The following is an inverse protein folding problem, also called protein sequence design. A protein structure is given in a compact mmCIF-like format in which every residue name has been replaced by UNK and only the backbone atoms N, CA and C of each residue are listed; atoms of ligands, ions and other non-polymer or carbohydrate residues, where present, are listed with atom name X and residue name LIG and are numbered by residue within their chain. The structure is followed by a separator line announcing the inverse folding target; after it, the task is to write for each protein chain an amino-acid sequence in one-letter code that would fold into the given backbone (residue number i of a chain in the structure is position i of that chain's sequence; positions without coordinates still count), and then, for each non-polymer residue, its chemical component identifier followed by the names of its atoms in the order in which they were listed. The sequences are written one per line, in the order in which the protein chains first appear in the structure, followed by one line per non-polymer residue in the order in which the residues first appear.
data_IF_206943774867
#
_entry.id   IF_206943774867
#
_cell.length_a   1.000
_cell.length_b   1.000
_cell.length_c   1.000
_cell.angle_alpha   90.00
_cell.angle_beta   90.00
_cell.angle_gamma   90.00
#
_symmetry.space_group_name_H-M   'P 1'
#
loop_
_entity.id
_entity.type
_entity.pdbx_description
1 polymer ?
#
# COMPACT_ATOMS: atom_id res chain seq x y z
N UNK A 1 -18.37 11.28 -12.75
CA UNK A 1 -17.11 11.09 -12.24
C UNK A 1 -17.53 9.76 -10.96
N UNK A 2 -16.71 8.80 -11.34
CA UNK A 2 -16.42 7.56 -10.57
C UNK A 2 -15.87 7.83 -9.42
N UNK A 3 -15.57 7.82 -8.32
CA UNK A 3 -14.96 8.24 -7.66
C UNK A 3 -13.85 6.66 -7.09
N UNK A 4 -12.96 6.57 -7.65
CA UNK A 4 -12.46 5.54 -8.22
C UNK A 4 -11.87 5.55 -6.04
N UNK A 5 -11.72 3.92 -5.99
CA UNK A 5 -11.58 3.58 -5.07
C UNK A 5 -10.02 2.97 -4.57
N UNK A 6 -9.32 2.95 -3.52
CA UNK A 6 -7.96 2.33 -3.66
C UNK A 6 -8.14 1.65 -2.44
N UNK A 7 -7.78 0.36 -2.51
CA UNK A 7 -7.14 -0.45 -1.02
C UNK A 7 -6.08 -0.89 -0.93
N UNK A 8 -5.40 -0.53 0.42
CA UNK A 8 -4.38 -0.69 1.10
C UNK A 8 -4.28 -1.76 1.79
N UNK A 9 -3.48 -3.15 1.80
CA UNK A 9 -2.85 -3.78 2.69
C UNK A 9 -1.51 -3.64 3.38
N UNK A 10 -1.43 -4.35 4.97
CA UNK A 10 -0.48 -3.65 5.83
C UNK A 10 -0.41 -4.54 6.95
N UNK A 11 0.78 -5.56 6.84
CA UNK A 11 1.48 -5.74 8.30
C UNK A 11 0.60 -5.49 9.69
N UNK A 12 0.46 -6.31 10.17
CA UNK A 12 -0.15 -6.46 11.65
C UNK A 12 0.51 -5.44 12.59
N UNK A 13 1.71 -6.53 12.67
CA UNK A 13 2.95 -5.77 13.07
C UNK A 13 4.50 -6.29 12.49
N UNK A 14 4.79 -4.83 12.00
CA UNK A 14 5.76 -4.97 10.79
C UNK A 14 7.10 -5.51 11.52
N UNK A 15 8.37 -6.27 10.30
CA UNK A 15 8.97 -6.93 10.80
C UNK A 15 8.44 -8.42 11.86
N UNK A 16 7.35 -8.98 11.97
CA UNK A 16 6.54 -9.84 12.31
C UNK A 16 5.60 -10.57 11.92
N UNK A 17 4.78 -10.20 10.85
CA UNK A 17 3.79 -10.34 10.52
C UNK A 17 3.56 -10.37 8.70
N UNK A 18 5.10 -9.81 8.39
CA UNK A 18 5.27 -9.23 7.37
C UNK A 18 5.96 -8.05 7.20
N UNK A 19 6.78 -7.73 6.05
CA UNK A 19 7.24 -6.39 5.88
C UNK A 19 7.19 -5.27 5.02
N UNK A 20 5.92 -6.09 4.10
CA UNK A 20 5.46 -5.25 2.99
C UNK A 20 3.86 -4.75 3.03
N UNK A 21 4.40 -3.71 2.16
CA UNK A 21 2.81 -2.99 1.87
C UNK A 21 2.37 -3.28 0.48
N UNK A 22 0.91 -3.62 0.14
CA UNK A 22 0.55 -3.68 -0.61
C UNK A 22 -0.45 -2.62 -0.68
N UNK A 23 -0.74 -2.19 -2.32
CA UNK A 23 -1.88 -0.81 -2.40
C UNK A 23 -2.43 -1.56 -3.93
N UNK A 24 -3.49 -1.24 -3.79
CA UNK A 24 -4.19 -1.62 -5.26
C UNK A 24 -5.69 -0.61 -5.79
N UNK A 25 -5.61 -0.21 -6.93
CA UNK A 25 -6.31 0.42 -7.44
C UNK A 25 -7.49 0.25 -7.96
N UNK A 26 -8.67 1.23 -8.74
CA UNK A 26 -9.55 0.57 -9.27
C UNK A 26 -8.94 0.01 -10.92
N UNK A 27 -7.78 -0.09 -10.88
CA UNK A 27 -7.27 -0.42 -12.28
C UNK A 27 -6.80 -2.06 -12.37
N UNK A 28 -7.39 -2.58 -10.95
CA UNK A 28 -6.62 -3.50 -10.33
C UNK A 28 -5.21 -3.80 -10.37
N UNK A 29 -4.42 -3.14 -10.30
CA UNK A 29 -3.14 -3.25 -10.34
C UNK A 29 -2.50 -3.43 -8.58
N UNK A 30 -1.91 -3.91 -8.70
CA UNK A 30 -1.55 -4.35 -7.00
C UNK A 30 0.07 -3.93 -7.31
N UNK A 31 0.27 -3.07 -6.52
CA UNK A 31 1.71 -2.52 -6.08
C UNK A 31 2.13 -3.32 -4.80
N UNK A 32 3.52 -3.13 -4.87
CA UNK A 32 4.19 -3.36 -3.64
C UNK A 32 5.39 -2.67 -2.86
N UNK A 33 5.35 -2.11 -1.43
CA UNK A 33 6.44 -1.10 -1.16
C UNK A 33 7.07 -1.81 0.36
N UNK A 34 8.23 -1.85 0.45
CA UNK A 34 8.43 -2.27 1.91
C UNK A 34 8.41 -0.49 2.83
N UNK A 35 7.76 -0.04 3.74
CA UNK A 35 7.70 1.30 4.21
C UNK A 35 8.54 1.01 5.38
N UNK A 36 8.96 0.44 5.86
CA UNK A 36 9.75 -0.06 7.04
C UNK A 36 8.87 0.23 8.61
N UNK A 37 9.65 0.26 9.50
CA UNK A 37 8.67 0.22 10.93
C UNK A 37 7.55 0.89 11.04
N UNK A 38 7.43 2.11 10.57
CA UNK A 38 6.29 2.87 10.20
C UNK A 38 5.44 2.65 9.63
N UNK A 39 5.23 1.40 9.03
CA UNK A 39 4.51 0.95 7.99
C UNK A 39 2.71 1.06 8.69
N UNK A 40 2.57 0.13 9.40
CA UNK A 40 0.77 0.98 10.08
C UNK A 40 0.73 2.25 10.16
N UNK A 41 1.90 3.31 10.70
CA UNK A 41 1.06 4.59 11.07
C UNK A 41 0.88 5.42 9.19
N UNK A 42 2.04 5.20 7.97
CA UNK A 42 1.84 5.81 7.06
C UNK A 42 0.33 4.81 6.14
N UNK A 43 0.33 3.69 6.46
CA UNK A 43 -0.75 2.91 6.04
C UNK A 43 -2.65 3.30 6.53
N UNK A 44 -2.76 4.04 7.83
CA UNK A 44 -3.51 4.56 8.41
C UNK A 44 -3.73 6.12 8.01
N UNK A 45 -2.30 6.77 7.70
CA UNK A 45 -2.63 8.29 6.55
C UNK A 45 -2.69 7.86 5.38
N UNK A 46 -2.62 6.91 4.88
CA UNK A 46 -3.42 7.18 3.43
C UNK A 46 -4.09 7.18 2.92
N UNK A 47 -5.01 8.99 2.60
CA UNK A 47 -5.68 9.32 2.30
C UNK A 47 -6.36 9.09 1.28
N UNK A 48 -5.70 9.16 -0.08
CA UNK A 48 -5.40 8.78 -1.49
C UNK A 48 -4.55 7.89 -1.95
N UNK A 49 -4.81 7.45 -3.03
CA UNK A 49 -3.94 6.51 -4.13
C UNK A 49 -3.29 7.44 -5.10
N UNK A 50 -1.96 7.49 -4.24
CA UNK A 50 -1.06 8.16 -4.83
C UNK A 50 0.20 7.68 -4.75
N UNK A 51 0.67 6.65 -5.32
CA UNK A 51 1.67 5.84 -6.11
C UNK A 51 2.77 6.64 -6.67
N UNK A 52 4.02 6.63 -6.31
CA UNK A 52 5.25 7.54 -6.22
C UNK A 52 6.19 6.12 -7.55
N UNK A 53 7.17 6.53 -7.68
CA UNK A 53 7.79 5.38 -8.47
C UNK A 53 8.90 4.79 -8.02
N UNK A 54 8.52 4.72 -6.43
CA UNK A 54 9.54 3.74 -5.43
C UNK A 54 8.44 2.50 -5.15
N UNK A 55 6.72 2.25 -5.81
CA UNK A 55 6.33 1.09 -6.02
C UNK A 55 6.56 0.10 -6.98
N UNK A 56 6.86 -0.97 -6.69
CA UNK A 56 6.81 -2.16 -7.50
C UNK A 56 5.95 -2.89 -8.02
N UNK A 57 5.67 -3.04 -9.10
CA UNK A 57 4.24 -3.70 -9.43
C UNK A 57 4.44 -5.14 -9.12
N UNK A 58 3.35 -5.98 -8.71
CA UNK A 58 3.25 -7.24 -7.95
C UNK A 58 3.60 -7.63 -9.49
N UNK A 59 3.83 -8.83 -10.40
CA UNK A 59 3.62 -9.96 -10.92
C UNK A 59 2.97 -11.21 -10.44
#
# INVERSE_FOLDING_TARGET
MIAGFGLVALPAEWGKTGVMTFICGHSGVVLEKNLGPDTAEIGNRLLRYDPDSTWTLVE
#
